data_IF_681777423330
#
_entry.id   IF_681777423330
#
_cell.length_a   1.000
_cell.length_b   1.000
_cell.length_c   1.000
_cell.angle_alpha   90.00
_cell.angle_beta   90.00
_cell.angle_gamma   90.00
#
_symmetry.space_group_name_H-M   'P 1'
#
loop_
_entity.id
_entity.type
_entity.pdbx_description
1 polymer ?
#
# COMPACT_ATOMS: atom_id res chain seq x y z
N UNK A 1 -12.16 -7.98 -3.33
CA UNK A 1 -11.35 -7.18 -3.06
C UNK A 1 -11.35 -5.66 -3.08
N UNK A 2 -10.87 -4.90 -2.92
CA UNK A 2 -10.98 -3.55 -3.55
C UNK A 2 -9.42 -3.11 -3.14
N UNK A 3 -8.58 -2.96 -4.87
CA UNK A 3 -7.38 -2.98 -4.62
C UNK A 3 -6.63 -1.61 -4.17
N UNK A 4 -8.10 -0.41 -4.69
CA UNK A 4 -7.52 0.89 -4.32
C UNK A 4 -7.79 1.02 -2.87
N UNK A 5 -9.25 0.73 -1.96
CA UNK A 5 -8.95 0.92 -0.85
C UNK A 5 -7.79 0.17 -0.17
N UNK A 6 -7.22 -1.29 -0.31
CA UNK A 6 -6.40 -1.86 0.17
C UNK A 6 -4.80 -1.11 0.09
N UNK A 7 -4.60 -0.30 -1.25
CA UNK A 7 -3.75 0.25 -1.34
C UNK A 7 -3.79 1.83 -0.41
N UNK A 8 -4.79 2.24 -0.60
CA UNK A 8 -4.54 3.50 0.70
C UNK A 8 -4.49 3.21 2.30
N UNK A 9 -5.07 2.18 2.40
CA UNK A 9 -4.81 1.71 3.87
C UNK A 9 -3.28 1.26 4.35
N UNK A 10 -2.42 0.41 3.01
CA UNK A 10 -1.25 0.04 2.94
C UNK A 10 -0.63 1.48 3.05
N UNK A 11 -0.75 2.49 2.32
CA UNK A 11 0.03 4.04 2.17
C UNK A 11 0.33 4.59 3.56
N UNK A 12 -1.23 4.09 4.19
CA UNK A 12 -1.66 5.20 5.97
C UNK A 12 -0.68 4.58 6.49
N UNK A 13 -0.63 3.01 6.26
CA UNK A 13 0.09 2.26 8.01
C UNK A 13 1.03 2.65 7.66
N UNK A 14 2.25 2.43 6.05
CA UNK A 14 3.45 2.60 6.22
C UNK A 14 3.68 4.26 6.64
N UNK A 15 2.90 4.96 6.42
CA UNK A 15 3.16 6.40 6.90
C UNK A 15 2.95 6.88 8.42
N UNK A 16 2.23 5.83 8.82
CA UNK A 16 2.05 6.05 10.89
C UNK A 16 3.34 4.87 11.13
N UNK A 17 3.88 3.72 10.49
CA UNK A 17 5.09 3.57 10.64
C UNK A 17 6.45 4.20 10.67
N UNK A 18 6.54 4.89 9.68
CA UNK A 18 7.70 6.12 9.27
C UNK A 18 7.42 6.53 11.02
N UNK A 19 6.43 7.21 11.61
CA UNK A 19 6.45 8.01 12.62
C UNK A 19 6.35 7.06 13.98
N UNK A 20 6.34 5.94 14.30
CA UNK A 20 6.35 5.24 15.12
C UNK A 20 6.92 3.61 14.46
N UNK A 21 8.06 3.27 14.22
CA UNK A 21 8.19 2.39 13.75
C UNK A 21 8.26 1.16 15.02
N UNK A 22 8.31 0.85 15.97
CA UNK A 22 8.07 0.40 16.73
C UNK A 22 6.79 -0.29 16.79
N UNK A 23 5.80 0.28 16.18
CA UNK A 23 4.40 -0.46 16.29
C UNK A 23 4.00 -1.75 15.00
N UNK A 24 4.55 -3.07 16.53
CA UNK A 24 3.94 -4.28 15.56
C UNK A 24 2.85 -4.48 15.09
N UNK A 25 2.02 -4.01 15.80
CA UNK A 25 0.98 -4.42 15.03
C UNK A 25 0.55 -3.99 13.73
N UNK A 26 0.99 -2.48 13.71
CA UNK A 26 0.72 -1.94 12.15
C UNK A 26 1.49 -2.67 11.21
N UNK A 27 2.33 -2.70 11.69
CA UNK A 27 3.56 -3.95 10.81
C UNK A 27 3.41 -5.05 10.64
N UNK A 28 2.43 -5.59 11.09
CA UNK A 28 1.62 -7.28 11.06
C UNK A 28 0.76 -6.83 10.12
N UNK A 29 -0.18 -5.66 10.25
CA UNK A 29 -1.20 -5.26 9.22
C UNK A 29 -0.50 -4.91 7.28
N UNK A 30 0.74 -4.31 7.94
CA UNK A 30 1.38 -4.01 6.63
C UNK A 30 1.96 -4.93 5.51
N UNK A 31 1.73 -5.91 6.36
CA UNK A 31 2.64 -7.29 5.86
C UNK A 31 1.41 -7.92 5.45
N UNK A 32 0.06 -8.46 5.89
CA UNK A 32 -0.94 -8.91 5.34
C UNK A 32 -1.50 -8.16 4.11
N UNK A 33 -1.22 -6.85 4.21
CA UNK A 33 -2.24 -5.67 3.14
C UNK A 33 -1.10 -6.50 2.13
N UNK A 34 -0.22 -6.21 2.07
CA UNK A 34 0.57 -6.95 0.84
C UNK A 34 0.79 -7.95 0.63
N UNK A 35 0.34 -9.38 1.23
CA UNK A 35 0.01 -10.35 1.33
C UNK A 35 -1.33 -10.63 0.49
N UNK A 36 -2.14 -9.50 0.96
CA UNK A 36 -3.43 -9.46 0.33
C UNK A 36 -3.04 -9.13 -1.40
N UNK A 37 -2.69 -8.06 -1.36
CA UNK A 37 -2.32 -7.55 -2.62
C UNK A 37 -1.86 -8.33 -3.67
N UNK A 38 -0.65 -9.23 -3.18
CA UNK A 38 0.39 -9.95 -4.02
C UNK A 38 -0.66 -11.05 -4.59
N UNK A 39 -1.33 -11.60 -3.40
CA UNK A 39 -2.34 -12.93 -3.97
C UNK A 39 -2.94 -12.60 -5.30
N UNK A 40 -4.20 -11.17 -5.05
CA UNK A 40 -5.03 -10.29 -5.81
C UNK A 40 -4.06 -10.42 -7.04
N UNK A 41 -2.85 -10.02 -7.34
CA UNK A 41 -2.41 -9.68 -8.32
C UNK A 41 -2.29 -10.64 -9.16
N UNK A 42 -1.58 -11.63 -8.48
CA UNK A 42 -1.14 -13.20 -9.04
C UNK A 42 -2.90 -14.04 -9.69
N UNK A 43 -3.39 -13.60 -9.16
CA UNK A 43 -4.95 -14.30 -9.83
C UNK A 43 -5.46 -13.12 -10.88
N UNK A 44 -4.25 -12.35 -11.42
CA UNK A 44 -5.23 -11.50 -13.14
C UNK A 44 -5.85 -10.40 -12.17
N UNK A 45 -5.98 -9.90 -10.63
CA UNK A 45 -6.41 -9.12 -10.48
C UNK A 45 -6.01 -7.51 -11.40
N UNK A 46 -6.81 -6.53 -11.07
CA UNK A 46 -6.38 -5.62 -11.48
C UNK A 46 -5.61 -4.28 -10.46
N UNK A 47 -4.45 -3.87 -10.84
CA UNK A 47 -3.77 -3.10 -9.95
C UNK A 47 -4.12 -2.32 -9.11
N UNK A 48 -3.96 -1.50 -8.15
CA UNK A 48 -4.51 -0.30 -7.70
C UNK A 48 -3.85 0.86 -8.11
N UNK A 49 -5.02 1.78 -8.29
CA UNK A 49 -4.52 3.35 -9.31
C UNK A 49 -3.56 3.88 -7.97
N UNK A 50 -2.19 4.08 -8.38
CA UNK A 50 -1.20 4.47 -7.98
C UNK A 50 -0.56 5.51 -8.35
N UNK A 51 -1.46 6.18 -9.50
CA UNK A 51 -0.44 7.26 -10.29
C UNK A 51 -0.83 8.17 -9.65
N UNK A 52 -1.45 8.85 -8.73
CA UNK A 52 -1.77 9.67 -8.08
C UNK A 52 -0.55 10.31 -6.76
N UNK A 53 0.05 9.37 -7.01
CA UNK A 53 1.88 8.98 -6.13
C UNK A 53 2.68 9.61 -7.10
N UNK A 54 2.33 9.03 -8.43
CA UNK A 54 3.25 9.59 -9.60
C UNK A 54 3.19 11.14 -9.90
N UNK A 55 2.02 11.84 -9.38
CA UNK A 55 1.80 13.34 -9.73
C UNK A 55 2.97 14.45 -9.10
N UNK A 56 3.27 13.63 -7.79
CA UNK A 56 4.29 14.10 -6.96
C UNK A 56 5.86 14.37 -7.39
N UNK A 57 6.16 13.11 -8.73
CA UNK A 57 7.15 13.73 -8.85
C UNK A 57 7.56 14.39 -9.87
N UNK A 58 8.43 14.73 -10.41
CA UNK A 58 8.49 15.89 -11.53
C UNK A 58 9.16 15.40 -12.25
N UNK A 59 9.25 14.90 -12.19
CA UNK A 59 9.33 14.50 -12.81
C UNK A 59 10.10 14.31 -13.30
N UNK A 60 10.08 14.17 -12.72
CA UNK A 60 10.71 13.78 -12.58
C UNK A 60 10.90 13.77 -13.56
N UNK A 61 10.99 13.82 -13.17
CA UNK A 61 11.22 13.53 -13.88
C UNK A 61 10.84 14.05 -14.09
#
# INVERSE_FOLDING_TARGET
MDPNATWQMLCEYLRALHQNPEDEERRANVILLLEALTRWLRRGGSPPMINQYHQQSPEDT
#
